data_IF_616120735192
#
_entry.id   IF_616120735192
#
_cell.length_a   1.000
_cell.length_b   1.000
_cell.length_c   1.000
_cell.angle_alpha   90.00
_cell.angle_beta   90.00
_cell.angle_gamma   90.00
#
_symmetry.space_group_name_H-M   'P 1'
#
loop_
_entity.id
_entity.type
_entity.pdbx_description
1 polymer ?
#
# COMPACT_ATOMS: atom_id res chain seq x y z
N UNK A 1 23.18 6.81 9.94
CA UNK A 1 21.82 6.93 10.22
C UNK A 1 21.31 8.10 10.60
N UNK A 2 19.80 8.53 10.10
CA UNK A 2 19.67 9.51 10.37
C UNK A 2 18.78 9.38 11.53
N UNK A 3 18.62 10.26 12.37
CA UNK A 3 17.22 10.43 13.55
C UNK A 3 15.78 9.28 12.87
N UNK A 4 15.62 10.15 11.88
CA UNK A 4 14.21 9.95 10.98
C UNK A 4 14.09 7.86 10.64
N UNK A 5 15.27 8.00 9.96
CA UNK A 5 15.88 6.31 10.04
C UNK A 5 15.78 5.56 10.56
N UNK A 6 16.32 5.73 12.17
CA UNK A 6 15.81 5.01 13.45
C UNK A 6 14.62 4.94 14.01
N UNK A 7 13.78 6.19 13.87
CA UNK A 7 12.23 6.68 14.47
C UNK A 7 11.78 5.38 13.44
N UNK A 8 12.13 5.27 12.46
CA UNK A 8 11.32 4.40 11.08
C UNK A 8 11.08 3.18 11.40
N UNK A 9 12.30 2.58 11.85
CA UNK A 9 12.51 1.06 12.13
C UNK A 9 12.09 0.80 13.81
N UNK A 10 12.24 1.63 14.70
CA UNK A 10 11.56 1.67 15.60
C UNK A 10 9.79 1.52 15.85
N UNK A 11 9.08 2.55 15.32
CA UNK A 11 7.50 2.41 14.96
C UNK A 11 7.10 1.08 14.14
N UNK A 12 7.98 0.25 13.21
CA UNK A 12 7.69 -0.94 12.58
C UNK A 12 7.74 -1.99 13.29
N UNK A 13 8.89 -1.76 14.38
CA UNK A 13 8.44 -2.71 15.91
C UNK A 13 8.05 -2.88 16.61
N UNK A 14 7.60 -2.09 16.63
CA UNK A 14 6.62 -1.40 18.04
C UNK A 14 5.33 -1.72 17.56
N UNK A 15 4.44 -2.54 16.48
CA UNK A 15 3.71 -2.16 15.62
C UNK A 15 2.30 -1.03 15.80
N UNK A 16 3.02 0.16 16.06
CA UNK A 16 2.36 0.93 16.53
C UNK A 16 1.94 1.41 14.62
N UNK A 17 0.67 1.75 15.08
CA UNK A 17 -0.65 2.46 13.81
C UNK A 17 0.30 3.88 13.03
N UNK A 18 0.60 3.79 12.11
CA UNK A 18 1.78 4.76 11.32
C UNK A 18 0.56 5.86 11.15
N UNK A 19 0.29 7.30 10.83
CA UNK A 19 -0.59 8.21 10.04
C UNK A 19 -0.24 8.08 9.04
N UNK A 20 -0.40 8.00 7.64
CA UNK A 20 -0.31 8.10 6.41
C UNK A 20 -0.78 9.72 5.76
N UNK A 21 -1.88 9.70 5.53
CA UNK A 21 -2.75 10.91 4.90
C UNK A 21 -4.51 11.00 5.04
N UNK A 22 -4.53 11.85 5.50
CA UNK A 22 -5.96 12.28 5.33
C UNK A 22 -6.53 12.17 3.66
N UNK A 23 -7.43 10.94 3.30
CA UNK A 23 -7.89 11.19 1.82
C UNK A 23 -9.58 11.42 1.95
N UNK A 24 -9.79 11.70 0.76
CA UNK A 24 -11.12 11.86 0.57
C UNK A 24 -11.82 10.22 -0.12
N UNK A 25 -12.55 9.29 0.79
CA UNK A 25 -13.31 8.30 0.27
C UNK A 25 -14.59 8.52 -0.67
N UNK A 26 -13.72 7.57 -2.07
CA UNK A 26 -14.51 7.06 -3.09
C UNK A 26 -15.68 6.67 -2.73
N UNK A 27 -16.80 6.30 -3.33
CA UNK A 27 -18.04 6.47 -3.09
C UNK A 27 -18.21 4.82 -3.34
N UNK A 28 -18.24 3.94 -2.47
CA UNK A 28 -18.59 2.31 -2.40
C UNK A 28 -19.34 1.99 -3.66
N UNK A 29 -20.68 2.22 -3.43
CA UNK A 29 -21.37 2.38 -4.64
C UNK A 29 -22.24 3.25 -5.36
N UNK A 30 -22.62 3.22 -6.71
CA UNK A 30 -23.24 4.34 -7.36
C UNK A 30 -24.35 4.89 -6.78
N UNK A 31 -24.84 4.40 -5.89
CA UNK A 31 -26.18 4.92 -5.11
C UNK A 31 -25.64 6.17 -4.19
N UNK A 32 -24.41 6.03 -3.46
CA UNK A 32 -23.77 7.46 -2.79
C UNK A 32 -23.31 8.16 -3.38
N UNK A 33 -22.76 8.00 -4.47
CA UNK A 33 -22.06 8.59 -6.47
C UNK A 33 -23.46 9.66 -6.46
N UNK A 34 -24.35 8.62 -6.81
CA UNK A 34 -25.56 9.91 -6.84
C UNK A 34 -26.18 10.89 -5.58
N UNK A 35 -26.23 10.35 -4.64
CA UNK A 35 -26.40 11.08 -3.07
C UNK A 35 -25.31 12.37 -2.80
N UNK A 36 -24.47 11.72 -3.28
CA UNK A 36 -23.27 13.26 -3.26
C UNK A 36 -23.29 14.22 -4.54
N UNK A 37 -24.23 13.61 -5.56
CA UNK A 37 -24.39 14.45 -6.47
C UNK A 37 -25.04 15.37 -6.18
N UNK A 38 -26.33 15.02 -6.18
CA UNK A 38 -27.17 15.68 -5.02
C UNK A 38 -26.83 16.55 -4.32
N UNK A 39 -26.16 16.64 -3.66
CA UNK A 39 -25.47 17.48 -2.07
C UNK A 39 -26.53 16.86 -1.27
N UNK A 40 -26.64 15.72 -1.13
CA UNK A 40 -28.02 15.05 -0.23
C UNK A 40 -26.40 14.53 0.90
N UNK A 41 -25.31 13.55 0.45
CA UNK A 41 -24.84 13.07 1.11
C UNK A 41 -23.43 13.88 0.89
N UNK A 42 -22.63 14.28 2.45
CA UNK A 42 -21.31 14.81 2.06
C UNK A 42 -20.34 13.81 1.92
N UNK A 43 -18.97 14.37 0.94
CA UNK A 43 -18.11 13.35 1.08
C UNK A 43 -17.40 12.66 2.55
N UNK A 44 -16.95 11.67 2.34
CA UNK A 44 -16.59 11.18 3.76
C UNK A 44 -15.13 11.21 3.55
N UNK A 45 -14.07 12.22 4.64
CA UNK A 45 -12.97 12.02 4.87
C UNK A 45 -12.54 10.96 5.80
N UNK A 46 -11.68 9.80 5.96
CA UNK A 46 -10.43 9.05 6.54
C UNK A 46 -9.28 9.14 6.51
N UNK A 47 -8.64 9.10 7.85
CA UNK A 47 -6.97 9.14 7.76
C UNK A 47 -6.75 7.36 7.73
N UNK A 48 -5.61 7.42 6.68
CA UNK A 48 -5.06 6.22 6.49
C UNK A 48 -3.96 6.06 7.40
N UNK A 49 -3.95 4.49 8.21
CA UNK A 49 -2.87 4.52 8.67
C UNK A 49 -2.52 2.71 8.37
N UNK A 50 -1.04 3.30 8.83
CA UNK A 50 -0.39 1.67 8.18
C UNK A 50 0.44 1.26 9.36
N UNK A 51 -0.61 -0.29 9.67
CA UNK A 51 -0.31 -1.13 10.50
C UNK A 51 0.56 -2.16 10.46
N UNK A 52 1.33 -2.83 11.33
CA UNK A 52 2.10 -4.03 11.50
C UNK A 52 1.17 -5.03 10.87
N UNK A 53 2.22 -5.54 9.58
CA UNK A 53 1.24 -6.35 8.17
C UNK A 53 1.24 -8.10 8.78
N UNK A 54 0.07 -8.47 8.63
CA UNK A 54 -0.50 -9.90 8.57
C UNK A 54 -0.05 -10.73 7.51
N UNK A 55 0.77 -12.00 8.04
CA UNK A 55 1.26 -12.87 7.09
C UNK A 55 0.34 -12.89 5.81
N UNK A 56 -0.78 -13.18 6.05
CA UNK A 56 -2.10 -12.98 4.94
C UNK A 56 -1.43 -12.11 3.84
N UNK A 57 -1.72 -10.58 4.70
CA UNK A 57 -1.37 -9.27 3.64
C UNK A 57 0.15 -9.60 3.02
N UNK A 58 1.04 -10.09 3.68
CA UNK A 58 2.48 -10.08 2.88
C UNK A 58 2.42 -10.50 1.65
N UNK A 59 1.54 -12.26 1.96
CA UNK A 59 1.75 -13.17 0.66
C UNK A 59 1.37 -12.17 -0.35
N UNK A 60 -0.17 -11.33 -0.21
CA UNK A 60 -1.33 -10.36 -1.35
C UNK A 60 -0.43 -9.83 -1.58
N UNK A 61 0.64 -8.80 -0.89
CA UNK A 61 1.53 -8.07 -1.28
C UNK A 61 2.96 -8.36 -2.27
N UNK A 62 3.13 -9.36 -2.23
CA UNK A 62 4.42 -10.33 -2.71
C UNK A 62 3.41 -10.49 -4.02
N UNK A 63 2.25 -11.14 -4.24
CA UNK A 63 1.67 -11.32 -5.52
C UNK A 63 1.49 -10.10 -6.31
N UNK A 64 0.98 -8.96 -5.87
CA UNK A 64 0.73 -7.67 -6.24
C UNK A 64 1.91 -7.05 -6.58
N UNK A 65 3.17 -7.18 -6.16
CA UNK A 65 4.47 -6.95 -7.12
C UNK A 65 4.92 -7.89 -7.38
N UNK A 66 4.77 -8.86 -8.03
CA UNK A 66 5.24 -9.81 -9.13
C UNK A 66 4.09 -9.08 -9.92
N UNK A 67 2.97 -8.99 -10.06
CA UNK A 67 2.21 -8.79 -11.20
C UNK A 67 2.87 -6.96 -11.57
N UNK A 68 3.42 -6.14 -11.61
CA UNK A 68 4.02 -5.04 -11.74
C UNK A 68 5.07 -5.37 -13.14
N UNK A 69 5.10 -4.55 -13.96
CA UNK A 69 5.19 -4.34 -15.15
C UNK A 69 6.79 -3.74 -15.29
N UNK A 70 7.40 -4.60 -15.54
CA UNK A 70 8.66 -3.99 -15.52
C UNK A 70 9.87 -3.69 -17.28
N UNK A 71 8.62 -3.98 -18.11
CA UNK A 71 9.14 -4.02 -19.56
C UNK A 71 7.95 -3.38 -20.59
N UNK A 72 8.34 -2.49 -21.16
CA UNK A 72 7.26 -1.89 -22.57
C UNK A 72 7.55 -2.10 -23.68
N UNK A 73 6.66 -2.69 -24.07
CA UNK A 73 5.83 -3.07 -25.82
C UNK A 73 6.16 -1.67 -26.71
N UNK A 74 6.22 -0.31 -26.33
CA UNK A 74 6.59 0.70 -26.99
C UNK A 74 7.99 1.48 -27.75
N UNK A 75 7.92 2.18 -28.84
CA UNK A 75 9.45 2.48 -29.18
C UNK A 75 9.62 4.00 -28.94
N UNK A 76 10.52 4.13 -28.01
CA UNK A 76 10.87 5.63 -27.56
C UNK A 76 10.64 5.63 -26.17
N UNK A 77 11.71 6.00 -25.65
CA UNK A 77 12.02 6.35 -23.82
C UNK A 77 10.96 6.89 -22.86
N UNK A 78 10.19 7.92 -23.53
CA UNK A 78 9.15 8.83 -22.59
C UNK A 78 7.79 7.71 -22.90
N UNK A 79 7.59 7.17 -24.51
CA UNK A 79 6.26 6.38 -24.21
C UNK A 79 6.44 5.34 -23.57
N UNK A 80 7.88 4.73 -22.96
CA UNK A 80 7.54 3.32 -22.24
C UNK A 80 7.50 3.91 -21.05
N UNK A 81 8.47 4.95 -20.57
CA UNK A 81 7.95 5.25 -19.27
C UNK A 81 6.76 5.82 -18.86
N UNK A 82 5.85 5.87 -19.78
CA UNK A 82 4.47 6.78 -19.62
C UNK A 82 3.48 5.19 -19.92
N UNK A 83 4.07 4.43 -20.31
CA UNK A 83 2.93 3.07 -20.22
C UNK A 83 3.31 2.46 -18.88
N UNK A 84 4.49 2.11 -18.51
CA UNK A 84 4.95 1.31 -17.31
C UNK A 84 4.69 2.45 -16.46
N UNK A 85 4.26 3.88 -16.47
CA UNK A 85 3.55 4.41 -15.13
C UNK A 85 2.20 3.98 -15.12
N UNK A 86 1.67 4.81 -15.85
CA UNK A 86 -0.39 4.80 -16.15
C UNK A 86 -0.37 3.01 -15.46
N UNK A 87 0.42 2.08 -15.79
CA UNK A 87 0.15 1.23 -15.55
C UNK A 87 0.51 0.35 -13.70
N UNK A 88 1.32 1.16 -13.05
CA UNK A 88 1.64 0.74 -11.99
C UNK A 88 1.69 1.29 -11.17
N UNK A 89 0.68 2.73 -11.46
CA UNK A 89 0.53 3.93 -10.61
C UNK A 89 -1.34 3.32 -9.92
N UNK A 90 -2.46 2.27 -10.61
CA UNK A 90 -3.59 1.50 -9.85
C UNK A 90 -2.53 0.17 -9.34
N UNK A 91 -1.31 -0.53 -9.62
CA UNK A 91 -1.08 -1.51 -8.87
C UNK A 91 -0.51 -1.15 -7.47
N UNK A 92 0.10 0.13 -7.55
CA UNK A 92 0.90 1.14 -6.72
C UNK A 92 -0.29 1.40 -5.47
N UNK A 93 -1.14 1.96 -5.86
CA UNK A 93 -2.56 2.16 -5.00
C UNK A 93 -3.00 1.15 -4.39
N UNK A 94 -3.23 0.24 -5.18
CA UNK A 94 -3.71 -1.30 -4.98
C UNK A 94 -2.85 -2.10 -3.47
N UNK A 95 -1.30 -1.98 -4.03
CA UNK A 95 -0.34 -2.13 -2.88
C UNK A 95 -0.27 -1.45 -1.83
N UNK A 96 -0.71 -0.44 -1.86
CA UNK A 96 -0.59 0.77 -0.56
C UNK A 96 -2.07 -0.03 0.00
N UNK A 97 -3.45 0.16 -0.78
CA UNK A 97 -4.63 -0.41 -0.30
C UNK A 97 -4.96 -1.38 0.83
N UNK A 98 -3.94 -2.58 -0.07
CA UNK A 98 -3.59 -3.94 0.75
C UNK A 98 -3.01 -3.47 1.77
N UNK A 99 -2.26 -2.83 2.22
CA UNK A 99 -1.36 -2.95 2.97
C UNK A 99 -2.23 -2.13 4.17
N UNK A 100 -3.18 -0.96 4.21
CA UNK A 100 -3.66 -0.45 4.68
C UNK A 100 -5.25 -1.20 5.25
N UNK A 101 -5.67 -1.76 4.32
CA UNK A 101 -6.82 -2.93 5.04
C UNK A 101 -6.44 -3.69 5.81
N UNK A 102 -5.07 -4.89 5.52
CA UNK A 102 -4.19 -5.36 6.72
C UNK A 102 -5.40 -6.20 7.02
N UNK A 103 -6.32 -7.28 5.84
CA UNK A 103 -6.89 -8.55 6.30
C UNK A 103 -6.94 -9.46 5.24
N UNK A 104 -7.55 -10.87 5.69
CA UNK A 104 -7.69 -11.64 4.64
C UNK A 104 -8.58 -11.50 3.69
N UNK A 105 -9.26 -10.37 3.34
CA UNK A 105 -10.38 -10.39 2.28
C UNK A 105 -10.00 -9.27 1.73
N UNK A 106 -10.48 -9.53 0.49
CA UNK A 106 -10.21 -8.71 -0.95
C UNK A 106 -10.23 -7.15 -0.31
N UNK A 107 -9.34 -6.12 -1.21
CA UNK A 107 -9.38 -4.78 -0.74
C UNK A 107 -10.26 -4.18 -1.33
N UNK A 108 -11.28 -3.41 -0.62
CA UNK A 108 -11.95 -2.68 -1.52
C UNK A 108 -11.13 -1.77 -2.39
N UNK A 109 -12.20 -1.88 -3.64
CA UNK A 109 -12.09 -1.22 -4.70
C UNK A 109 -12.03 0.18 -4.66
N UNK A 110 -12.97 0.74 -3.91
CA UNK A 110 -12.95 2.30 -3.53
C UNK A 110 -11.70 2.77 -2.35
N UNK A 111 -11.22 1.54 -1.52
CA UNK A 111 -9.62 2.20 -1.05
C UNK A 111 -8.63 2.54 -2.41
N UNK A 112 -8.68 1.42 -3.07
CA UNK A 112 -7.92 1.66 -4.57
C UNK A 112 -7.82 2.60 -4.91
N UNK A 113 -9.26 2.94 -5.53
CA UNK A 113 -9.65 4.73 -6.33
C UNK A 113 -9.22 5.51 -5.50
N UNK A 114 -9.80 5.99 -3.60
CA UNK A 114 -8.91 7.02 -3.09
C UNK A 114 -7.60 7.41 -2.95
N UNK A 115 -6.81 5.70 -3.17
CA UNK A 115 -5.42 6.11 -2.97
C UNK A 115 -5.07 7.04 -4.35
N UNK A 116 -5.27 6.04 -5.12
CA UNK A 116 -4.84 6.64 -6.49
C UNK A 116 -5.69 8.16 -7.19
N UNK A 117 -6.32 8.56 -6.62
CA UNK A 117 -7.10 9.70 -7.22
C UNK A 117 -6.29 10.77 -6.12
N UNK A 118 -5.97 10.32 -4.88
CA UNK A 118 -5.41 11.55 -3.88
C UNK A 118 -4.35 11.64 -3.55
N UNK A 119 -3.34 10.51 -4.20
CA UNK A 119 -2.13 10.16 -3.43
C UNK A 119 -1.30 10.96 -4.91
N UNK A 120 -0.15 11.91 -4.62
CA UNK A 120 0.81 12.21 -5.47
C UNK A 120 1.91 11.11 -5.60
N UNK A 121 2.42 11.07 -6.54
CA UNK A 121 3.50 10.35 -7.13
C UNK A 121 4.90 10.17 -6.18
N UNK A 122 4.87 10.77 -5.59
CA UNK A 122 6.00 11.00 -4.37
C UNK A 122 5.66 10.37 -3.30
N UNK A 123 4.52 10.37 -2.57
CA UNK A 123 3.58 10.39 -1.74
C UNK A 123 3.09 8.62 -1.89
N UNK A 124 3.12 7.97 -3.40
CA UNK A 124 3.19 6.68 -3.48
C UNK A 124 4.19 6.01 -3.11
N UNK A 125 5.11 6.53 -3.24
CA UNK A 125 6.61 6.08 -3.71
C UNK A 125 6.96 6.17 -2.50
N UNK A 126 6.97 7.06 -1.63
CA UNK A 126 7.32 7.07 0.11
C UNK A 126 6.23 5.55 0.47
N UNK A 127 5.24 5.81 0.53
CA UNK A 127 4.12 4.69 1.54
C UNK A 127 4.62 3.07 0.84
N UNK A 128 5.04 3.07 -0.21
CA UNK A 128 5.24 2.14 -0.99
C UNK A 128 6.85 1.13 0.02
N UNK A 129 7.44 2.37 -0.14
CA UNK A 129 8.76 2.10 0.85
C UNK A 129 8.79 1.94 1.91
N UNK A 130 8.08 2.50 2.71
CA UNK A 130 7.56 2.36 4.00
C UNK A 130 6.98 1.19 4.19
N UNK A 131 6.11 0.46 3.45
CA UNK A 131 5.54 -0.97 3.48
C UNK A 131 6.60 -2.15 2.89
N UNK A 132 7.09 -1.89 2.11
CA UNK A 132 8.85 -2.64 2.01
C UNK A 132 9.80 -2.87 3.40
N UNK A 133 9.94 -1.79 3.86
CA UNK A 133 10.73 -1.94 5.14
C UNK A 133 9.85 -2.96 6.22
N UNK A 134 8.93 -2.57 6.24
CA UNK A 134 8.08 -3.14 6.88
C UNK A 134 8.04 -5.06 6.69
N UNK A 135 7.57 -5.18 5.73
CA UNK A 135 7.92 -6.80 4.84
C UNK A 135 9.48 -7.21 5.51
N UNK A 136 9.99 -6.47 5.07
CA UNK A 136 11.56 -6.90 5.08
C UNK A 136 12.23 -6.90 7.10
N UNK A 137 11.68 -6.30 7.36
CA UNK A 137 11.62 -6.52 8.47
C UNK A 137 10.55 -8.06 9.37
N UNK A 138 9.41 -7.96 9.14
CA UNK A 138 9.10 -9.34 8.97
C UNK A 138 9.54 -10.48 8.74
N UNK A 139 10.32 -10.39 7.48
CA UNK A 139 11.05 -11.48 6.63
C UNK A 139 12.08 -11.91 7.73
N UNK A 140 12.72 -10.93 8.00
CA UNK A 140 14.03 -11.04 8.64
C UNK A 140 13.28 -11.94 10.17
N UNK A 141 12.50 -11.67 11.35
CA UNK A 141 12.29 -11.90 11.89
C UNK A 141 11.11 -14.10 12.16
N UNK A 142 10.38 -14.07 10.67
CA UNK A 142 10.18 -15.60 10.08
C UNK A 142 11.17 -16.20 9.84
N UNK A 143 12.50 -15.46 9.34
CA UNK A 143 14.07 -16.27 8.83
C UNK A 143 14.52 -16.55 10.26
N UNK A 144 14.37 -16.06 11.33
CA UNK A 144 15.66 -16.30 12.59
C UNK A 144 14.00 -17.12 13.55
N UNK A 145 13.15 -16.83 13.09
CA UNK A 145 12.32 -17.79 14.25
C UNK A 145 12.25 -19.45 13.14
N UNK A 146 12.52 -19.49 11.68
CA UNK A 146 12.83 -20.66 11.48
C UNK A 146 14.10 -21.38 11.50
N UNK A 147 15.46 -20.67 11.71
CA UNK A 147 16.96 -21.20 11.89
C UNK A 147 16.45 -21.35 13.77
N UNK A 148 16.04 -20.97 14.56
CA UNK A 148 15.70 -21.49 15.68
C UNK A 148 15.04 -22.49 16.00
N UNK A 149 13.83 -22.76 14.84
CA UNK A 149 13.51 -24.50 14.67
C UNK A 149 14.18 -25.32 14.27
N UNK A 150 14.95 -25.21 13.40
CA UNK A 150 16.25 -25.99 13.10
C UNK A 150 17.18 -25.84 14.02
N UNK A 151 17.58 -25.18 14.86
CA UNK A 151 18.58 -25.36 15.92
C UNK A 151 17.79 -26.12 17.33
N UNK A 152 16.56 -26.10 17.36
CA UNK A 152 16.45 -26.86 18.71
C UNK A 152 15.76 -28.38 18.28
N UNK A 153 16.11 -29.01 16.44
CA UNK A 153 16.11 -30.50 16.60
C UNK A 153 17.42 -30.24 16.37
#
# INVERSE_FOLDING_TARGET
MTKEEKDGILSVVLDTPTPLKRVKLAPKNRIEQFLIFLKIKRPTYEMLYLSGLKLSTNYRLTAISNGLILESAKMGEMDKFMEIYHHNVYQMAGYIAAAVHNKNEETPRYLIQSIADEFTNEELKITVRDIYRRLDVQSFFDSTALVRSLSLM
#
